data_IF_460796948378
#
_entry.id   IF_460796948378
#
_cell.length_a   1.000
_cell.length_b   1.000
_cell.length_c   1.000
_cell.angle_alpha   90.00
_cell.angle_beta   90.00
_cell.angle_gamma   90.00
#
_symmetry.space_group_name_H-M   'P 1'
#
loop_
_entity.id
_entity.type
_entity.pdbx_description
1 polymer ?
#
# COMPACT_ATOMS: atom_id res chain seq x y z
N UNK A 1 18.04 10.37 17.57
CA UNK A 1 17.54 10.77 18.44
C UNK A 1 16.23 10.19 18.82
N UNK A 2 15.86 9.87 19.78
CA UNK A 2 14.67 9.43 20.27
C UNK A 2 13.27 10.25 19.92
N UNK A 3 12.64 10.04 19.09
CA UNK A 3 10.94 10.37 19.16
C UNK A 3 10.33 9.98 20.20
N UNK A 4 10.09 11.20 21.21
CA UNK A 4 8.66 11.12 22.20
C UNK A 4 7.39 10.57 21.49
N UNK A 5 6.96 9.54 22.43
CA UNK A 5 5.48 8.88 22.13
C UNK A 5 4.68 10.24 21.96
N UNK A 6 4.36 10.97 21.25
CA UNK A 6 3.01 11.80 21.05
C UNK A 6 1.75 11.21 20.85
N UNK A 7 1.25 11.82 22.24
CA UNK A 7 -0.40 11.62 22.14
C UNK A 7 -1.00 12.47 21.40
N UNK A 8 -1.00 11.83 20.23
CA UNK A 8 -1.96 12.61 19.17
C UNK A 8 -3.35 13.09 19.64
N UNK A 9 -3.67 14.32 19.80
CA UNK A 9 -5.23 14.96 19.88
C UNK A 9 -6.01 14.91 18.80
N UNK A 10 -7.30 14.50 18.55
CA UNK A 10 -7.97 14.61 17.77
C UNK A 10 -8.21 16.56 16.92
N UNK A 11 -7.59 16.52 15.89
CA UNK A 11 -8.39 17.84 15.25
C UNK A 11 -9.56 18.33 15.42
N UNK A 12 -9.98 19.07 15.80
CA UNK A 12 -11.53 19.18 15.71
C UNK A 12 -12.30 19.25 14.11
N UNK A 13 -13.49 18.62 14.18
CA UNK A 13 -14.08 18.45 13.07
C UNK A 13 -14.31 20.48 12.52
N UNK A 14 -14.07 20.59 11.45
CA UNK A 14 -14.38 21.86 10.27
C UNK A 14 -15.61 22.00 10.19
N UNK A 15 -16.34 23.10 10.99
CA UNK A 15 -17.97 22.92 10.34
C UNK A 15 -18.07 24.20 9.33
N UNK A 16 -19.21 24.28 8.37
CA UNK A 16 -19.35 25.43 7.67
C UNK A 16 -19.86 26.43 8.61
N UNK A 17 -20.28 27.71 8.01
CA UNK A 17 -20.92 28.36 8.38
C UNK A 17 -22.29 28.09 8.81
N UNK A 18 -23.04 27.05 8.31
CA UNK A 18 -24.38 26.47 8.72
C UNK A 18 -23.76 25.38 9.85
N UNK A 19 -22.68 25.08 10.42
CA UNK A 19 -23.24 23.95 11.04
C UNK A 19 -22.70 22.59 10.90
N UNK A 20 -22.95 22.07 9.19
CA UNK A 20 -22.44 21.15 8.58
C UNK A 20 -21.34 20.81 8.56
N UNK A 21 -21.27 19.65 8.99
CA UNK A 21 -19.80 19.10 9.01
C UNK A 21 -18.97 19.15 7.13
N UNK A 22 -17.88 19.43 7.38
CA UNK A 22 -17.25 19.16 6.13
C UNK A 22 -16.97 17.73 6.39
N UNK A 23 -17.05 17.30 4.89
CA UNK A 23 -16.68 15.72 4.92
C UNK A 23 -15.68 15.62 5.69
N UNK A 24 -15.86 14.35 6.55
CA UNK A 24 -15.36 14.36 7.90
C UNK A 24 -14.31 12.70 7.26
N UNK A 25 -14.01 12.73 6.29
CA UNK A 25 -13.15 11.69 5.90
C UNK A 25 -14.09 10.05 6.49
N UNK A 26 -13.67 9.00 5.71
CA UNK A 26 -14.20 7.43 6.23
C UNK A 26 -13.16 6.98 7.48
N UNK A 27 -14.20 5.76 8.20
CA UNK A 27 -13.59 4.89 8.97
C UNK A 27 -12.69 3.69 8.13
N UNK A 28 -11.19 3.99 7.72
CA UNK A 28 -10.88 3.18 6.60
C UNK A 28 -9.75 2.44 7.47
N UNK A 29 -9.43 1.18 6.46
CA UNK A 29 -8.38 0.11 7.21
C UNK A 29 -7.03 0.39 6.49
N UNK A 30 -5.68 0.29 7.26
CA UNK A 30 -4.67 0.19 6.31
C UNK A 30 -3.92 -0.56 6.90
N UNK A 31 -3.43 -1.84 6.56
CA UNK A 31 -1.93 -2.99 6.72
C UNK A 31 -1.12 -2.13 6.32
N UNK A 32 -0.05 -2.01 7.03
CA UNK A 32 1.39 -1.45 6.83
C UNK A 32 2.46 -2.17 6.21
N UNK A 33 2.00 -3.57 7.27
CA UNK A 33 3.22 -4.86 6.47
C UNK A 33 2.70 -5.93 7.56
N UNK A 34 3.59 -6.91 6.64
CA UNK A 34 2.91 -8.26 6.55
C UNK A 34 4.64 -9.06 7.15
N UNK A 35 5.18 -9.30 8.32
CA UNK A 35 6.34 -9.84 8.67
C UNK A 35 6.15 -11.42 9.03
N UNK A 36 7.07 -11.95 8.63
CA UNK A 36 7.17 -13.70 8.65
C UNK A 36 8.25 -13.80 9.88
N UNK A 37 7.85 -14.33 10.74
CA UNK A 37 9.02 -14.79 11.73
C UNK A 37 8.79 -16.17 11.64
N UNK A 38 9.94 -16.94 11.67
CA UNK A 38 10.34 -18.52 11.92
C UNK A 38 11.33 -18.85 13.07
N UNK A 39 10.67 -19.61 13.79
CA UNK A 39 10.72 -20.27 15.07
C UNK A 39 12.20 -20.80 14.68
N UNK A 40 12.81 -21.00 14.03
CA UNK A 40 14.43 -21.70 13.67
C UNK A 40 14.60 -21.21 12.51
N UNK A 41 15.93 -21.38 11.88
CA UNK A 41 16.82 -21.56 10.30
C UNK A 41 15.96 -22.57 9.58
N UNK A 42 14.77 -22.38 9.64
CA UNK A 42 14.04 -22.91 8.92
C UNK A 42 14.07 -22.19 7.17
N UNK A 43 14.48 -23.04 5.88
CA UNK A 43 14.88 -22.66 4.83
C UNK A 43 13.70 -23.40 4.20
N UNK A 44 12.83 -22.76 3.18
CA UNK A 44 12.27 -23.25 2.07
C UNK A 44 10.82 -22.36 1.39
N UNK A 45 10.32 -23.44 0.33
CA UNK A 45 9.54 -22.39 -0.39
C UNK A 45 7.85 -22.54 0.29
N UNK A 46 7.84 -21.06 0.59
CA UNK A 46 6.22 -20.24 0.75
C UNK A 46 5.27 -20.45 -0.27
N UNK A 47 4.51 -20.94 0.17
CA UNK A 47 3.13 -20.80 -0.54
C UNK A 47 1.70 -20.45 0.49
N UNK A 48 0.96 -20.20 -0.19
CA UNK A 48 -0.50 -19.94 0.58
C UNK A 48 -0.98 -18.28 0.36
N UNK A 49 -1.75 -18.28 1.41
CA UNK A 49 -2.60 -17.40 1.21
C UNK A 49 -2.80 -16.52 2.75
N UNK A 50 -2.38 -14.79 2.40
CA UNK A 50 -2.87 -14.07 3.91
C UNK A 50 -4.28 -13.11 2.97
N UNK A 51 -5.30 -13.26 4.10
CA UNK A 51 -6.22 -12.43 3.17
C UNK A 51 -6.65 -11.50 4.50
N UNK A 52 -7.19 -10.15 4.19
CA UNK A 52 -8.37 -9.63 4.69
C UNK A 52 -9.97 -10.07 4.71
N UNK A 53 -10.71 -10.08 5.41
CA UNK A 53 -11.96 -10.45 5.29
C UNK A 53 -12.68 -9.65 6.02
N UNK A 54 -13.35 -8.96 5.47
CA UNK A 54 -14.74 -8.10 5.64
C UNK A 54 -16.18 -8.29 5.26
N UNK A 55 -17.30 -8.17 5.83
CA UNK A 55 -18.37 -8.64 5.31
C UNK A 55 -18.66 -9.60 3.73
N UNK A 56 -18.69 -8.84 2.92
CA UNK A 56 -18.34 -9.75 1.46
C UNK A 56 -17.20 -9.45 0.65
N UNK A 57 -15.98 -9.09 1.00
CA UNK A 57 -14.99 -8.89 0.11
C UNK A 57 -13.69 -9.18 1.20
N UNK A 58 -12.96 -10.04 0.36
CA UNK A 58 -11.83 -10.75 0.74
C UNK A 58 -10.41 -10.53 -0.16
N UNK A 59 -9.96 -9.25 -0.46
CA UNK A 59 -8.64 -9.08 -0.48
C UNK A 59 -7.69 -9.64 -0.18
N UNK A 60 -7.01 -10.44 -0.82
CA UNK A 60 -5.54 -10.86 -0.80
C UNK A 60 -4.59 -10.24 -0.07
N UNK A 61 -3.76 -10.34 0.82
CA UNK A 61 -2.40 -9.13 1.14
C UNK A 61 -1.30 -10.10 0.37
N UNK A 62 -1.60 -11.43 0.46
CA UNK A 62 -0.73 -12.71 -0.23
C UNK A 62 -1.38 -13.45 -0.81
N UNK A 63 -0.90 -13.98 -1.79
CA UNK A 63 -1.28 -15.02 -2.34
C UNK A 63 -0.20 -15.73 -3.59
N UNK A 64 0.25 -16.91 -3.51
CA UNK A 64 0.95 -17.65 -4.23
C UNK A 64 0.91 -19.05 -3.74
N UNK A 65 0.68 -19.70 -5.20
CA UNK A 65 0.71 -21.13 -5.23
C UNK A 65 2.21 -21.58 -4.93
N UNK A 66 2.23 -23.41 -5.39
CA UNK A 66 3.31 -23.85 -4.81
C UNK A 66 4.04 -23.60 -5.97
N UNK A 67 3.60 -23.27 -7.89
CA UNK A 67 4.80 -22.85 -8.33
C UNK A 67 5.66 -21.58 -8.47
N UNK A 68 4.92 -20.78 -7.73
CA UNK A 68 5.22 -19.37 -7.68
C UNK A 68 5.60 -18.96 -5.91
N UNK A 69 6.11 -20.16 -5.37
CA UNK A 69 7.03 -20.11 -4.00
C UNK A 69 7.54 -19.10 -3.70
N UNK A 70 7.61 -18.57 -2.55
CA UNK A 70 8.69 -17.59 -2.67
C UNK A 70 10.15 -18.30 -1.50
N UNK A 71 11.19 -18.56 -2.33
CA UNK A 71 12.31 -19.56 -1.71
C UNK A 71 12.78 -18.26 -0.17
N UNK A 72 13.12 -18.41 1.38
CA UNK A 72 13.36 -17.74 1.78
C UNK A 72 15.04 -17.99 2.10
N UNK A 73 15.31 -17.19 1.83
CA UNK A 73 17.32 -17.64 1.94
C UNK A 73 17.72 -17.67 3.31
N UNK A 74 17.26 -16.58 4.28
CA UNK A 74 17.38 -16.34 5.56
C UNK A 74 16.22 -15.09 6.10
N UNK A 75 16.12 -15.08 7.07
CA UNK A 75 14.90 -14.42 8.07
C UNK A 75 14.84 -13.24 7.33
N UNK A 76 13.50 -13.50 6.66
CA UNK A 76 12.50 -12.37 5.88
C UNK A 76 11.19 -11.98 6.49
N UNK A 77 11.23 -10.54 7.03
CA UNK A 77 10.09 -10.17 6.50
C UNK A 77 9.78 -9.99 5.08
N UNK A 78 8.37 -10.22 4.96
CA UNK A 78 7.69 -10.41 3.41
C UNK A 78 6.75 -9.29 3.21
N UNK A 79 7.42 -8.27 2.83
CA UNK A 79 6.19 -6.78 2.50
C UNK A 79 5.18 -7.27 1.84
N UNK A 80 4.12 -7.27 1.73
CA UNK A 80 3.13 -7.92 0.93
C UNK A 80 2.60 -6.53 -0.36
N UNK A 81 2.63 -7.52 -1.20
CA UNK A 81 1.88 -6.09 -2.01
C UNK A 81 0.22 -6.12 -2.13
N UNK A 82 0.24 -6.09 -1.14
CA UNK A 82 -1.31 -6.02 -0.98
C UNK A 82 -2.19 -4.62 0.51
N UNK A 83 -3.41 -4.74 0.77
CA UNK A 83 -4.29 -4.86 -0.60
C UNK A 83 -4.29 -3.60 -1.78
N UNK A 84 -4.83 -4.45 -2.98
CA UNK A 84 -5.34 -3.55 -4.20
C UNK A 84 -6.79 -3.04 -4.02
N UNK A 85 -7.21 -2.48 -2.58
CA UNK A 85 -8.39 -2.08 -1.48
C UNK A 85 -8.43 -2.08 -0.19
N UNK A 86 -8.48 -0.40 0.18
CA UNK A 86 -9.02 -0.03 1.43
C UNK A 86 -10.17 -0.86 2.04
N UNK A 87 -10.34 -1.80 3.07
CA UNK A 87 -11.76 -1.79 3.30
C UNK A 87 -12.20 -1.06 4.53
N UNK A 88 -13.44 -0.63 4.77
CA UNK A 88 -14.34 0.21 5.80
C UNK A 88 -13.74 -0.47 7.26
N UNK A 89 -13.55 0.37 8.34
CA UNK A 89 -13.28 -0.23 9.37
C UNK A 89 -14.61 0.21 10.14
N UNK A 90 -16.37 -0.16 9.61
CA UNK A 90 -17.24 0.28 10.18
C UNK A 90 -17.28 -1.30 10.98
N UNK A 91 -17.22 -2.04 10.33
CA UNK A 91 -17.71 -3.63 10.96
C UNK A 91 -16.14 -4.14 11.25
N UNK A 92 -16.49 -5.08 12.22
CA UNK A 92 -15.90 -6.24 12.12
C UNK A 92 -14.72 -6.91 11.18
N UNK A 93 -13.74 -6.88 10.93
CA UNK A 93 -13.26 -7.72 10.28
C UNK A 93 -11.90 -8.89 10.38
N UNK A 94 -11.71 -9.88 9.75
CA UNK A 94 -10.39 -10.37 10.52
C UNK A 94 -9.61 -10.52 9.09
N UNK A 95 -8.05 -10.74 10.02
CA UNK A 95 -6.94 -11.17 8.99
C UNK A 95 -6.73 -12.72 9.05
N UNK A 96 -6.76 -13.23 8.00
CA UNK A 96 -6.46 -15.03 8.16
C UNK A 96 -5.47 -15.18 7.20
N UNK A 97 -5.06 -16.00 7.76
CA UNK A 97 -3.70 -17.06 7.27
C UNK A 97 -3.57 -18.32 7.03
N UNK A 98 -2.55 -18.82 5.69
CA UNK A 98 -2.68 -20.07 5.89
C UNK A 98 -1.54 -20.14 4.91
N UNK A 99 -0.64 -20.44 5.30
CA UNK A 99 0.65 -20.58 5.04
C UNK A 99 1.24 -21.54 4.96
N UNK A 100 2.62 -21.89 3.77
CA UNK A 100 3.23 -23.46 4.19
C UNK A 100 4.57 -23.12 3.89
N UNK A 101 5.03 -23.89 4.48
CA UNK A 101 6.71 -24.22 3.89
C UNK A 101 6.71 -25.53 3.56
N UNK A 102 7.12 -25.85 2.30
CA UNK A 102 7.84 -27.05 1.72
C UNK A 102 6.15 -28.26 1.96
N UNK A 103 5.28 -27.85 2.10
CA UNK A 103 3.76 -28.46 1.84
C UNK A 103 3.67 -28.64 3.46
N UNK A 104 4.67 -28.25 4.65
CA UNK A 104 4.01 -28.21 5.77
C UNK A 104 3.60 -27.33 6.66
N UNK A 105 2.55 -26.85 7.25
CA UNK A 105 1.91 -25.84 8.12
C UNK A 105 2.89 -24.96 8.68
N UNK A 106 3.37 -23.94 8.17
CA UNK A 106 4.23 -22.80 8.28
C UNK A 106 2.94 -21.89 9.21
N UNK A 107 1.82 -21.25 9.11
CA UNK A 107 0.81 -20.36 9.40
C UNK A 107 -0.18 -20.88 9.34
N UNK A 108 -1.28 -20.93 10.42
CA UNK A 108 -3.01 -21.06 10.55
C UNK A 108 -3.36 -20.80 10.95
N UNK A 109 -4.64 -19.28 10.72
CA UNK A 109 -5.16 -19.19 11.65
C UNK A 109 -5.36 -17.41 11.46
N UNK A 110 -5.85 -16.75 12.47
CA UNK A 110 -7.00 -15.54 12.18
C UNK A 110 -6.64 -14.70 13.30
N UNK A 111 -6.75 -13.19 13.55
CA UNK A 111 -7.39 -12.33 14.27
C UNK A 111 -8.49 -11.48 13.77
N UNK A 112 -9.31 -11.24 14.64
CA UNK A 112 -10.27 -10.26 14.59
C UNK A 112 -9.90 -8.87 15.23
N UNK A 113 -10.51 -7.34 14.08
CA UNK A 113 -10.37 -6.23 14.81
C UNK A 113 -11.83 -6.14 14.72
N UNK A 114 -12.53 -5.36 16.00
CA UNK A 114 -13.72 -5.33 16.12
C UNK A 114 -13.97 -3.80 16.91
N UNK A 115 -14.64 -2.88 16.01
CA UNK A 115 -15.17 -1.56 16.38
C UNK A 115 -15.38 -1.11 17.68
N UNK A 116 -15.89 -2.39 18.74
CA UNK A 116 -16.58 -1.70 19.88
C UNK A 116 -15.58 -2.40 21.04
N UNK A 117 -14.05 -2.80 20.64
CA UNK A 117 -13.03 -3.24 21.39
C UNK A 117 -12.33 -2.92 21.18
N UNK A 118 -12.21 -2.54 20.03
CA UNK A 118 -10.62 -1.99 19.49
C UNK A 118 -10.37 -1.18 19.55
N UNK A 119 -9.18 -0.47 19.52
CA UNK A 119 -8.90 1.15 19.30
C UNK A 119 -8.78 1.41 17.94
N UNK A 120 -9.74 2.57 17.52
CA UNK A 120 -9.45 3.34 16.17
C UNK A 120 -7.62 4.61 16.59
N UNK A 121 -7.54 4.95 15.39
CA UNK A 121 -6.49 5.83 14.98
C UNK A 121 -5.00 5.50 16.13
N UNK A 122 -4.24 4.05 16.53
CA UNK A 122 -4.03 3.44 16.85
C UNK A 122 -2.90 2.41 15.77
N UNK A 123 -1.71 2.74 16.11
CA UNK A 123 -0.84 1.12 15.68
C UNK A 123 -1.14 0.11 16.35
N UNK A 124 -1.31 -0.68 15.59
CA UNK A 124 -1.61 -2.01 16.26
C UNK A 124 -1.17 -3.57 15.32
N UNK A 125 -0.43 -4.59 16.39
CA UNK A 125 0.30 -5.35 15.86
C UNK A 125 -0.50 -6.82 16.21
N UNK A 126 -0.79 -7.36 15.31
CA UNK A 126 -1.07 -8.89 15.76
C UNK A 126 -0.98 -10.26 15.02
N UNK A 127 -0.64 -11.18 15.58
CA UNK A 127 0.06 -12.11 15.83
C UNK A 127 -0.78 -13.36 15.03
N UNK A 128 -0.36 -13.84 14.12
CA UNK A 128 -1.03 -15.20 14.12
C UNK A 128 0.20 -16.45 14.24
N UNK A 129 -0.33 -17.20 14.68
CA UNK A 129 0.92 -18.01 15.71
C UNK A 129 0.50 -19.71 14.64
N UNK A 130 1.62 -20.02 14.30
CA UNK A 130 1.81 -21.47 13.28
C UNK A 130 3.12 -22.45 14.35
N UNK A 131 3.00 -23.69 13.54
CA UNK A 131 3.72 -24.64 14.34
C UNK A 131 5.00 -24.26 14.07
N UNK A 132 5.46 -23.37 12.53
CA UNK A 132 6.67 -23.61 12.31
C UNK A 132 7.49 -22.16 12.33
N UNK A 133 6.50 -21.18 12.33
CA UNK A 133 6.47 -19.65 12.41
C UNK A 133 5.43 -18.85 13.02
N UNK A 134 5.01 -17.76 13.08
CA UNK A 134 4.47 -16.64 13.16
C UNK A 134 4.16 -15.75 12.12
N UNK A 135 3.22 -14.94 11.97
CA UNK A 135 2.61 -13.68 10.80
C UNK A 135 2.67 -13.06 12.05
N UNK A 136 3.32 -11.51 11.66
CA UNK A 136 3.05 -10.35 12.14
C UNK A 136 2.52 -9.79 11.29
N UNK A 137 1.35 -8.72 11.91
CA UNK A 137 0.59 -8.19 10.86
C UNK A 137 0.67 -6.71 11.25
N UNK A 138 1.21 -5.49 11.14
CA UNK A 138 1.04 -4.54 11.20
C UNK A 138 0.30 -3.77 10.76
N UNK A 139 -0.98 -2.72 11.34
CA UNK A 139 -1.96 -2.21 10.71
C UNK A 139 -2.59 -1.23 11.72
N UNK A 140 -3.12 -0.23 11.14
CA UNK A 140 -4.10 0.63 11.98
C UNK A 140 -5.48 1.07 11.24
N UNK A 141 -6.85 1.15 12.22
CA UNK A 141 -8.00 1.23 11.68
C UNK A 141 -8.07 2.92 11.71
N UNK A 142 -8.35 4.23 10.66
CA UNK A 142 -8.06 5.31 10.72
C UNK A 142 -10.01 5.76 11.08
N UNK A 143 -10.15 6.17 11.79
CA UNK A 143 -11.13 6.70 11.94
C UNK A 143 -11.91 7.80 11.16
N UNK A 144 -11.01 8.96 10.37
CA UNK A 144 -10.99 9.64 9.40
C UNK A 144 -10.10 9.39 8.48
N UNK A 145 -10.10 8.93 7.12
CA UNK A 145 -8.92 8.89 6.03
C UNK A 145 -9.76 9.33 5.02
N UNK A 146 -9.10 9.62 4.44
CA UNK A 146 -9.33 9.56 2.44
C UNK A 146 -8.49 8.75 1.92
N UNK A 147 -9.15 8.10 0.34
CA UNK A 147 -8.32 6.99 -0.15
C UNK A 147 -7.72 7.46 -1.20
N UNK A 148 -6.19 7.79 -1.24
CA UNK A 148 -5.40 8.15 -2.66
C UNK A 148 -5.36 6.89 -3.68
N UNK A 149 -5.19 7.24 -4.79
CA UNK A 149 -5.25 6.28 -5.90
C UNK A 149 -3.77 6.89 -6.51
N UNK A 150 -2.11 6.53 -6.13
CA UNK A 150 -1.12 6.81 -7.20
C UNK A 150 -0.70 6.17 -8.51
N UNK A 151 -0.80 7.32 -9.37
CA UNK A 151 -0.42 6.88 -10.61
C UNK A 151 0.86 7.47 -10.82
N UNK A 152 1.91 7.14 -11.22
CA UNK A 152 3.30 7.45 -11.67
C UNK A 152 3.66 6.94 -13.44
N UNK A 153 3.85 8.06 -13.96
CA UNK A 153 3.81 8.31 -15.49
C UNK A 153 4.93 8.58 -16.34
N UNK A 154 5.97 7.93 -17.75
CA UNK A 154 6.83 8.71 -17.72
C UNK A 154 5.69 9.80 -18.55
N UNK A 155 6.70 11.13 -18.91
CA UNK A 155 5.82 12.51 -19.71
C UNK A 155 5.75 11.94 -20.76
N UNK A 156 5.06 13.13 -21.84
CA UNK A 156 4.49 12.99 -22.82
C UNK A 156 5.79 13.24 -23.98
N UNK A 157 6.76 13.96 -23.53
CA UNK A 157 7.84 14.78 -23.47
C UNK A 157 8.79 13.19 -24.40
N UNK A 158 8.61 12.42 -24.29
CA UNK A 158 9.48 11.10 -24.02
C UNK A 158 9.04 10.37 -25.31
N UNK A 159 9.21 10.57 -26.54
CA UNK A 159 8.94 9.79 -27.09
C UNK A 159 9.56 8.31 -27.44
N UNK A 160 10.47 7.44 -26.72
CA UNK A 160 11.20 6.84 -26.64
C UNK A 160 10.96 5.86 -25.20
N UNK A 161 10.65 4.29 -25.60
CA UNK A 161 11.09 3.72 -24.28
C UNK A 161 12.57 3.95 -23.41
N UNK A 162 12.57 3.78 -22.00
CA UNK A 162 13.05 4.22 -21.63
C UNK A 162 13.44 2.60 -20.42
N UNK A 163 14.82 2.41 -20.27
CA UNK A 163 15.27 1.84 -19.27
C UNK A 163 15.53 2.36 -17.84
N UNK A 164 14.63 2.49 -16.93
CA UNK A 164 14.56 2.92 -15.63
C UNK A 164 15.17 2.30 -14.62
N UNK A 165 15.84 2.50 -13.53
CA UNK A 165 16.07 1.84 -12.39
C UNK A 165 16.16 3.69 -11.40
N UNK A 166 16.23 2.81 -9.71
CA UNK A 166 15.75 3.51 -8.87
C UNK A 166 14.51 3.49 -8.14
N UNK A 167 14.24 4.59 -7.26
CA UNK A 167 13.23 4.01 -6.29
C UNK A 167 11.92 5.41 -6.28
N UNK A 168 10.92 4.39 -5.71
CA UNK A 168 9.87 5.60 -5.70
C UNK A 168 9.29 5.36 -4.47
N UNK A 169 9.03 6.19 -3.31
CA UNK A 169 8.64 5.86 -2.02
C UNK A 169 7.07 7.04 -1.78
N UNK A 170 6.59 6.50 -0.90
CA UNK A 170 5.06 7.59 -0.64
C UNK A 170 5.55 7.71 1.39
N UNK A 171 4.85 8.83 1.24
CA UNK A 171 5.19 9.05 2.82
C UNK A 171 3.80 9.21 3.28
N UNK A 172 3.09 9.09 4.19
CA UNK A 172 1.78 9.81 4.85
C UNK A 172 2.54 9.48 6.22
N UNK A 173 1.93 10.80 6.46
CA UNK A 173 2.48 11.46 7.96
C UNK A 173 1.12 10.28 9.11
N UNK A 174 1.49 9.62 9.13
CA UNK A 174 1.01 9.32 10.29
C UNK A 174 1.01 9.24 11.97
N UNK A 175 0.64 8.16 12.56
CA UNK A 175 1.33 8.24 14.01
C UNK A 175 2.45 8.19 14.31
N UNK A 176 3.29 7.40 12.98
CA UNK A 176 4.96 7.23 13.03
C UNK A 176 4.87 7.66 11.34
N UNK A 177 6.12 8.35 11.13
CA UNK A 177 6.33 8.47 9.71
C UNK A 177 6.37 7.12 9.17
N UNK A 178 5.45 7.09 7.95
CA UNK A 178 4.80 6.07 7.52
C UNK A 178 6.22 5.91 5.96
N UNK A 179 6.76 4.89 5.30
CA UNK A 179 7.36 4.71 4.22
C UNK A 179 6.91 3.64 3.67
N UNK A 180 6.48 3.68 2.52
CA UNK A 180 6.38 2.81 1.46
C UNK A 180 7.34 3.08 0.26
N UNK A 181 8.05 1.76 -0.04
CA UNK A 181 8.91 1.55 -1.17
C UNK A 181 7.78 1.15 -2.52
N UNK A 182 7.37 1.60 -3.70
CA UNK A 182 6.49 1.34 -4.13
C UNK A 182 6.71 1.23 -5.56
N UNK A 183 8.12 1.79 -5.52
CA UNK A 183 9.20 0.64 -6.90
C UNK A 183 10.24 1.14 -6.29
N UNK A 184 11.36 0.18 -6.36
CA UNK A 184 13.02 -0.21 -6.20
C UNK A 184 13.14 -1.27 -7.60
N UNK A 185 13.83 -0.36 -8.04
CA UNK A 185 14.78 -1.16 -9.28
C UNK A 185 16.25 -0.92 -9.31
N UNK A 186 17.64 -1.92 -8.95
CA UNK A 186 18.69 -1.64 -8.98
C UNK A 186 19.13 -1.42 -10.14
N UNK A 187 20.54 -0.78 -10.56
CA UNK A 187 20.78 -0.32 -12.02
C UNK A 187 21.09 -1.57 -12.70
N UNK A 188 21.10 -3.06 -12.14
CA UNK A 188 21.58 -4.00 -13.58
C UNK A 188 20.10 -5.40 -13.04
N UNK A 189 18.63 -4.60 -12.44
CA UNK A 189 17.48 -4.92 -12.85
C UNK A 189 16.66 -3.73 -12.98
N UNK A 190 16.57 -3.18 -14.38
CA UNK A 190 15.95 -2.33 -14.97
C UNK A 190 14.50 -2.53 -15.49
N UNK A 191 13.74 -1.49 -15.41
CA UNK A 191 12.34 -1.70 -16.40
C UNK A 191 12.42 -0.41 -17.33
N UNK A 192 12.27 -1.34 -18.51
CA UNK A 192 11.85 -1.02 -19.65
C UNK A 192 10.24 -0.28 -20.05
N UNK A 193 10.16 1.08 -20.12
CA UNK A 193 8.49 1.97 -19.56
C UNK A 193 8.82 2.48 -21.38
N UNK A 194 7.66 2.29 -22.11
CA UNK A 194 7.55 2.90 -22.95
C UNK A 194 6.94 4.25 -22.71
N UNK A 195 6.96 5.47 -23.62
CA UNK A 195 6.05 6.69 -23.63
C UNK A 195 4.80 6.39 -22.98
N UNK A 196 3.95 7.57 -22.34
CA UNK A 196 2.55 7.17 -21.69
C UNK A 196 2.61 6.44 -20.73
N UNK A 197 3.30 5.68 -20.69
CA UNK A 197 2.44 3.88 -20.20
C UNK A 197 3.22 4.20 -18.50
N UNK A 198 2.88 3.42 -17.77
CA UNK A 198 2.57 3.15 -16.05
C UNK A 198 3.83 2.72 -15.87
N UNK A 199 4.66 3.76 -14.65
CA UNK A 199 5.84 2.72 -13.94
C UNK A 199 4.89 1.87 -13.06
N UNK A 200 5.41 0.79 -12.86
CA UNK A 200 4.42 -0.64 -12.47
C UNK A 200 4.83 -0.30 -10.91
N UNK A 201 4.25 0.56 -10.08
CA UNK A 201 3.88 0.39 -9.01
C UNK A 201 4.03 -0.84 -8.26
N UNK A 202 4.78 -1.47 -7.12
CA UNK A 202 4.18 -2.69 -6.38
C UNK A 202 2.86 -2.17 -5.56
N UNK A 203 2.73 -1.14 -5.03
CA UNK A 203 1.45 -0.71 -4.37
C UNK A 203 0.88 1.25 -5.08
N UNK A 204 -0.34 0.78 -5.21
CA UNK A 204 -1.23 2.39 -5.68
C UNK A 204 -1.99 2.93 -4.95
N UNK A 205 -2.81 1.85 -3.82
CA UNK A 205 -3.49 2.62 -2.92
C UNK A 205 -3.49 2.55 -1.62
N UNK A 206 -3.56 4.20 -0.97
CA UNK A 206 -3.02 4.36 -0.20
C UNK A 206 -4.58 4.92 1.22
N UNK A 207 -4.35 4.68 2.40
CA UNK A 207 -5.52 5.60 3.16
C UNK A 207 -5.03 6.33 3.67
N UNK A 208 -5.21 7.51 3.92
CA UNK A 208 -4.47 8.80 4.29
C UNK A 208 -5.55 9.19 5.53
N UNK A 209 -5.04 9.29 6.70
CA UNK A 209 -5.55 10.15 8.17
C UNK A 209 -5.73 11.01 7.54
N UNK A 210 -6.78 12.19 8.14
CA UNK A 210 -7.46 12.90 7.84
C UNK A 210 -5.98 14.47 8.65
N UNK A 211 -6.24 15.58 7.44
CA UNK A 211 -4.79 16.01 8.07
C UNK A 211 -3.65 16.21 7.27
N UNK A 212 -3.23 14.90 7.17
CA UNK A 212 -2.19 14.30 6.35
C UNK A 212 -1.89 14.16 4.60
N UNK A 213 -0.74 15.27 4.40
CA UNK A 213 -0.81 14.99 2.97
C UNK A 213 0.08 13.44 2.84
N UNK A 214 0.12 13.34 1.32
CA UNK A 214 0.29 12.14 0.83
C UNK A 214 1.91 12.93 0.40
N UNK A 215 2.96 12.27 0.70
CA UNK A 215 4.34 12.88 -0.32
C UNK A 215 4.92 12.05 -0.97
N UNK A 216 5.22 12.13 -2.47
CA UNK A 216 6.11 11.12 -3.14
C UNK A 216 6.94 11.63 -3.27
N UNK A 217 8.13 11.04 -3.00
CA UNK A 217 9.76 10.61 -3.54
C UNK A 217 10.15 10.25 -4.47
N UNK A 218 10.51 10.20 -5.35
CA UNK A 218 10.98 9.92 -6.78
C UNK A 218 12.47 9.91 -7.38
N UNK A 219 13.23 9.05 -6.58
CA UNK A 219 14.98 9.11 -7.31
C UNK A 219 15.15 8.05 -8.70
N UNK A 220 14.77 8.02 -9.71
CA UNK A 220 15.14 7.38 -10.62
C UNK A 220 15.95 8.14 -11.69
N UNK A 221 16.51 7.06 -12.32
CA UNK A 221 17.86 7.06 -13.51
C UNK A 221 17.34 6.72 -14.74
N UNK A 222 18.18 7.00 -15.57
CA UNK A 222 17.94 6.31 -17.22
C UNK A 222 19.29 5.69 -17.29
N UNK A 223 19.13 3.91 -17.28
CA UNK A 223 20.19 3.10 -17.10
C UNK A 223 21.26 3.35 -18.72
N UNK A 224 20.26 3.50 -19.49
CA UNK A 224 21.49 3.62 -21.11
C UNK A 224 22.50 4.71 -20.71
N UNK A 225 22.05 5.56 -20.17
CA UNK A 225 22.58 6.96 -20.36
C UNK A 225 23.57 7.50 -18.53
N UNK A 226 23.25 6.46 -17.56
CA UNK A 226 23.32 7.03 -16.58
C UNK A 226 23.18 8.32 -15.93
N UNK A 227 22.09 8.58 -16.51
CA UNK A 227 21.47 10.33 -16.08
C UNK A 227 20.58 10.24 -15.49
N UNK A 228 20.47 11.19 -14.33
CA UNK A 228 19.30 11.08 -13.46
C UNK A 228 18.15 11.71 -14.57
N UNK A 229 16.66 11.09 -14.26
CA UNK A 229 15.57 11.44 -14.84
C UNK A 229 14.88 12.05 -13.89
N UNK A 230 14.49 12.27 -13.07
CA UNK A 230 13.60 12.66 -11.98
C UNK A 230 14.00 12.36 -10.72
N UNK A 231 14.68 13.52 -9.89
CA UNK A 231 15.22 13.54 -8.38
C UNK A 231 14.45 14.89 -7.89
N UNK A 232 13.33 14.10 -6.51
CA UNK A 232 12.71 15.07 -5.57
C UNK A 232 11.52 14.61 -4.53
N UNK A 233 10.67 15.26 -4.47
CA UNK A 233 8.91 15.18 -3.38
C UNK A 233 8.14 15.96 -4.35
N UNK A 234 7.31 15.11 -4.33
CA UNK A 234 5.84 16.13 -4.24
C UNK A 234 4.94 15.99 -3.68
N UNK A 235 4.52 16.70 -2.66
CA UNK A 235 3.41 16.96 -1.34
C UNK A 235 2.17 17.19 -2.06
N UNK A 236 1.12 16.26 -1.95
CA UNK A 236 -0.52 16.68 -2.50
C UNK A 236 -0.89 16.36 -0.82
N UNK A 237 -1.78 17.91 -0.55
CA UNK A 237 -2.54 17.78 0.26
C UNK A 237 -3.60 16.65 0.50
N UNK A 238 -4.12 16.82 1.32
CA UNK A 238 -5.24 15.52 1.67
C UNK A 238 -6.67 16.32 0.68
N UNK A 239 -7.26 15.98 -0.18
CA UNK A 239 -8.37 16.05 -0.52
C UNK A 239 -9.37 14.62 -0.30
N UNK A 240 -10.70 15.75 -0.58
CA UNK A 240 -11.78 14.37 0.16
C UNK A 240 -11.86 13.37 -1.47
N UNK A 241 -12.12 14.19 -2.41
CA UNK A 241 -12.38 13.45 -3.98
C UNK A 241 -11.59 15.04 -5.14
N UNK A 242 -11.27 14.05 -6.00
CA UNK A 242 -10.26 14.96 -7.43
C UNK A 242 -9.05 14.51 -7.44
N UNK A 243 -8.84 15.07 -8.44
CA UNK A 243 -7.43 14.91 -8.90
C UNK A 243 -6.45 16.08 -9.01
N UNK A 244 -4.95 15.15 -8.16
CA UNK A 244 -3.85 16.31 -7.89
C UNK A 244 -2.68 16.21 -8.85
N UNK A 245 -2.34 16.47 -9.47
CA UNK A 245 -1.01 16.48 -10.67
C UNK A 245 0.36 16.92 -10.32
N UNK A 246 1.40 16.44 -10.19
CA UNK A 246 2.57 16.87 -10.19
C UNK A 246 3.36 16.57 -10.92
N UNK A 247 4.78 17.22 -11.43
CA UNK A 247 5.96 16.73 -12.26
C UNK A 247 7.00 16.92 -11.89
N UNK A 248 8.14 16.03 -12.21
CA UNK A 248 9.25 15.75 -11.15
C UNK A 248 10.10 15.65 -13.08
N UNK A 249 11.19 16.35 -12.83
CA UNK A 249 12.45 16.08 -14.26
C UNK A 249 13.65 17.05 -13.65
N UNK A 250 14.84 17.20 -14.82
CA UNK A 250 15.91 17.79 -14.79
C UNK A 250 14.98 19.38 -15.16
N UNK A 251 16.16 20.42 -14.83
CA UNK A 251 15.91 21.96 -15.15
C UNK A 251 15.16 22.32 -15.85
N UNK A 252 14.71 21.76 -16.85
CA UNK A 252 13.85 22.26 -18.32
C UNK A 252 13.48 21.40 -18.97
N UNK A 253 13.22 19.65 -18.32
CA UNK A 253 11.98 18.75 -18.76
C UNK A 253 11.45 18.22 -17.86
N UNK A 254 10.06 18.31 -17.52
CA UNK A 254 8.93 17.43 -16.97
C UNK A 254 9.10 15.44 -17.16
N UNK A 255 10.03 15.43 -17.13
CA UNK A 255 10.30 13.89 -17.04
C UNK A 255 9.52 12.73 -16.69
N UNK A 256 8.98 13.15 -15.56
CA UNK A 256 7.51 11.80 -14.66
C UNK A 256 6.67 13.11 -14.03
N UNK A 257 5.05 12.83 -14.72
CA UNK A 257 4.12 12.76 -13.57
C UNK A 257 4.34 11.69 -13.06
N UNK A 258 3.39 12.23 -11.81
CA UNK A 258 2.88 11.84 -10.38
C UNK A 258 1.46 12.75 -10.23
N UNK A 259 0.46 11.54 -9.88
CA UNK A 259 -1.09 11.63 -10.02
C UNK A 259 -1.34 10.60 -8.96
N UNK A 260 -2.05 12.13 -8.00
CA UNK A 260 -3.15 11.37 -6.80
C UNK A 260 -4.66 11.70 -6.98
N UNK A 261 -5.19 10.65 -7.26
CA UNK A 261 -6.65 10.49 -7.18
C UNK A 261 -7.16 10.39 -6.11
N UNK A 262 -7.51 11.12 -5.35
CA UNK A 262 -8.10 11.16 -4.26
C UNK A 262 -9.84 10.60 -4.30
N UNK A 263 -10.07 9.69 -3.39
CA UNK A 263 -11.52 8.75 -4.12
C UNK A 263 -12.12 9.21 -3.06
N UNK A 264 -13.24 9.48 -3.24
CA UNK A 264 -14.46 9.34 -1.91
C UNK A 264 -14.95 7.56 -2.08
N UNK A 265 -14.86 7.16 -1.04
CA UNK A 265 -15.08 5.29 -0.96
C UNK A 265 -16.63 4.70 -1.48
N UNK A 266 -17.73 5.82 -1.32
CA UNK A 266 -19.08 5.28 -1.73
C UNK A 266 -19.25 5.78 -3.77
N UNK A 267 -18.25 6.13 -4.35
CA UNK A 267 -18.79 6.51 -5.76
C UNK A 267 -17.49 5.78 -6.49
N UNK A 268 -16.26 4.79 -5.95
CA UNK A 268 -15.82 3.33 -6.56
C UNK A 268 -16.69 2.41 -6.94
N UNK A 269 -16.82 1.65 -8.14
CA UNK A 269 -16.81 0.96 -8.89
C UNK A 269 -15.68 -0.34 -8.67
N UNK A 270 -14.77 -0.08 -8.12
CA UNK A 270 -13.56 -0.80 -7.66
C UNK A 270 -13.77 -1.43 -6.76
N UNK A 271 -14.50 -0.54 -5.54
CA UNK A 271 -14.96 -1.12 -4.21
C UNK A 271 -15.98 -2.20 -4.13
N UNK A 272 -16.67 -1.89 -5.18
CA UNK A 272 -17.84 -3.04 -5.02
C UNK A 272 -18.46 -3.71 -6.73
N UNK A 273 -17.50 -3.68 -7.85
CA UNK A 273 -18.12 -3.91 -9.07
C UNK A 273 -17.34 -4.34 -10.25
N UNK A 274 -16.05 -4.39 -10.25
CA UNK A 274 -14.84 -5.08 -11.04
C UNK A 274 -14.89 -6.63 -10.25
N UNK A 275 -15.32 -7.19 -9.67
CA UNK A 275 -15.30 -8.39 -8.93
C UNK A 275 -16.07 -9.19 -9.63
N UNK A 276 -17.11 -9.44 -10.99
CA UNK A 276 -17.64 -10.18 -10.94
C UNK A 276 -17.37 -10.34 -12.41
N UNK A 277 -16.17 -10.04 -13.11
CA UNK A 277 -16.00 -10.75 -13.85
C UNK A 277 -15.21 -12.31 -13.90
N UNK A 278 -15.99 -13.11 -13.81
CA UNK A 278 -15.19 -14.53 -13.66
C UNK A 278 -14.41 -14.37 -14.83
N UNK A 279 -12.95 -15.73 -14.14
CA UNK A 279 -12.07 -15.80 -15.19
C UNK A 279 -12.89 -16.83 -15.83
N UNK A 280 -13.02 -15.91 -17.49
CA UNK A 280 -13.68 -17.00 -18.50
C UNK A 280 -12.06 -17.94 -18.94
N UNK A 281 -12.19 -19.29 -17.98
CA UNK A 281 -11.69 -20.50 -18.59
C UNK A 281 -12.56 -20.83 -19.57
N UNK A 282 -12.22 -20.81 -21.21
CA UNK A 282 -12.67 -21.61 -22.03
C UNK A 282 -11.33 -21.04 -23.46
N UNK A 283 -10.68 -21.87 -23.96
CA UNK A 283 -10.02 -23.09 -24.07
C UNK A 283 -8.28 -22.86 -24.61
#
# INVERSE_FOLDING_TARGET
>A
MPVEEGIWKPIPVETNSKGKELLSGDKLVEVYDVQLHLHRKISGNIHGNVMLHCQCFRPFLFNRDKEHALMTKDKGSLSLDGPDVAPLGYDPFYVIADLKIDDDELCEGYFRWDPSLDPTDHWLNDEIRGKKGSLLVTYAVMSRACLAELDVKLSKSIETPLRIHGDIDVYINTMQYLRYSVFSKKSNDCSTIKPLDHIPLSRSLFCCPHGSPLVVKVDLWNSDTAKPLARGALLFPLEYYGELVGTLGDQNMNMIQVKVNWLYHMDHPKTYATLFKRPTNVN
#
